data_IF_216561327120
#
_entry.id   IF_216561327120
#
_cell.length_a   1.000
_cell.length_b   1.000
_cell.length_c   1.000
_cell.angle_alpha   90.00
_cell.angle_beta   90.00
_cell.angle_gamma   90.00
#
_symmetry.space_group_name_H-M   'P 1'
#
loop_
_entity.id
_entity.type
_entity.pdbx_description
1 polymer ?
#
# COMPACT_ATOMS: atom_id res chain seq x y z
N UNK A 1 -14.56 -7.16 -13.16
CA UNK A 1 -13.37 -7.54 -12.05
C UNK A 1 -13.79 -6.74 -11.10
N UNK A 2 -12.87 -6.55 -10.15
CA UNK A 2 -13.24 -5.81 -8.55
C UNK A 2 -13.84 -4.42 -8.50
N UNK A 3 -13.29 -3.64 -9.62
CA UNK A 3 -14.07 -2.16 -9.56
C UNK A 3 -15.72 -2.20 -10.20
N UNK A 4 -15.98 -2.98 -11.08
CA UNK A 4 -17.43 -3.31 -11.34
C UNK A 4 -18.14 -3.98 -10.54
N UNK A 5 -17.92 -4.73 -9.89
CA UNK A 5 -18.53 -5.37 -8.64
C UNK A 5 -18.91 -4.65 -7.79
N UNK A 6 -17.74 -3.60 -7.42
CA UNK A 6 -17.47 -2.92 -6.05
C UNK A 6 -18.67 -1.88 -6.46
N UNK A 7 -18.80 -1.09 -7.39
CA UNK A 7 -19.52 -0.20 -7.99
C UNK A 7 -21.12 -0.72 -7.80
N UNK A 8 -21.17 -1.93 -8.49
CA UNK A 8 -22.34 -2.72 -8.12
C UNK A 8 -23.17 -3.00 -6.61
N UNK A 9 -21.98 -2.95 -5.58
CA UNK A 9 -22.28 -3.38 -4.26
C UNK A 9 -22.09 -2.03 -3.55
N UNK A 10 -22.00 -1.10 -4.19
CA UNK A 10 -22.28 0.25 -2.83
C UNK A 10 -23.46 1.05 -3.84
N UNK A 11 -23.86 0.78 -4.84
CA UNK A 11 -25.29 0.87 -5.13
C UNK A 11 -26.34 0.29 -4.63
N UNK A 12 -26.47 -1.05 -4.37
CA UNK A 12 -26.97 -1.69 -3.72
C UNK A 12 -27.18 -1.00 -2.06
N UNK A 13 -25.91 -0.94 -1.12
CA UNK A 13 -25.59 -1.09 0.15
C UNK A 13 -25.96 0.65 0.59
N UNK A 14 -26.04 1.74 -0.27
CA UNK A 14 -25.83 2.91 0.03
C UNK A 14 -24.46 2.92 0.07
N UNK A 15 -23.23 2.79 -0.64
CA UNK A 15 -22.04 2.41 -0.07
C UNK A 15 -21.27 3.67 -1.00
N UNK A 16 -19.84 4.11 -0.59
CA UNK A 16 -18.91 4.61 -1.24
C UNK A 16 -17.49 3.66 -1.33
N UNK A 17 -16.46 3.93 -2.09
CA UNK A 17 -15.87 3.19 -2.04
C UNK A 17 -14.10 4.03 -1.77
N UNK A 18 -12.99 3.14 -1.23
CA UNK A 18 -11.68 3.58 -1.04
C UNK A 18 -11.40 3.25 -1.53
N UNK A 19 -9.89 3.69 -2.03
CA UNK A 19 -9.21 2.93 -2.60
C UNK A 19 -8.08 2.24 -1.75
N UNK A 20 -7.67 0.63 -2.01
CA UNK A 20 -6.56 0.22 -1.32
C UNK A 20 -5.00 -0.38 -2.23
N UNK A 21 -5.10 0.26 -3.41
CA UNK A 21 -4.30 -0.13 -4.51
C UNK A 21 -3.20 1.34 -4.03
N UNK A 22 -1.92 0.67 -3.80
CA UNK A 22 -0.76 1.90 -3.87
C UNK A 22 -0.36 2.66 -4.69
N UNK A 23 -1.06 2.05 -6.17
CA UNK A 23 -0.55 3.02 -7.30
C UNK A 23 -1.28 3.98 -7.78
N UNK A 24 -2.77 3.49 -7.79
CA UNK A 24 -3.61 4.37 -7.97
C UNK A 24 -3.83 5.63 -6.97
N UNK A 25 -3.16 6.19 -5.95
CA UNK A 25 -3.60 6.77 -4.83
C UNK A 25 -2.51 8.36 -5.80
N UNK A 26 -1.66 8.07 -6.44
CA UNK A 26 -1.25 9.33 -7.16
C UNK A 26 -1.85 9.98 -8.35
N UNK A 27 -1.51 11.17 -8.07
CA UNK A 27 -2.27 11.95 -9.63
C UNK A 27 -1.72 11.93 -10.49
N UNK A 28 -0.60 11.44 -10.88
CA UNK A 28 0.06 11.40 -12.41
C UNK A 28 -0.44 10.62 -13.45
N UNK A 29 -0.57 9.65 -12.42
CA UNK A 29 -0.74 7.68 -13.09
C UNK A 29 -1.92 7.68 -12.82
N UNK A 30 -3.23 8.09 -13.94
CA UNK A 30 -4.26 7.56 -14.21
C UNK A 30 -4.59 6.99 -15.26
N UNK A 31 -4.47 6.90 -16.10
CA UNK A 31 -3.89 5.40 -17.41
C UNK A 31 -3.13 4.41 -16.84
N UNK A 32 -2.40 4.34 -16.61
CA UNK A 32 -1.02 3.22 -16.35
C UNK A 32 -1.37 2.39 -14.77
N UNK A 33 -2.65 3.13 -13.92
CA UNK A 33 -2.94 2.46 -12.87
C UNK A 33 -4.53 2.26 -13.01
N UNK A 34 -5.26 2.35 -14.59
CA UNK A 34 -6.42 1.77 -14.69
C UNK A 34 -7.26 2.75 -13.67
N UNK A 35 -7.52 3.70 -12.29
CA UNK A 35 -8.34 4.46 -11.93
C UNK A 35 -9.70 4.62 -12.37
N UNK A 36 -10.46 4.83 -11.76
CA UNK A 36 -11.81 4.62 -11.86
C UNK A 36 -12.15 6.11 -13.05
N UNK A 37 -13.24 5.75 -13.65
CA UNK A 37 -13.17 7.18 -15.08
C UNK A 37 -13.74 7.71 -14.05
N UNK A 38 -14.16 8.98 -14.79
CA UNK A 38 -14.74 10.86 -14.55
C UNK A 38 -16.63 10.04 -14.30
N UNK A 39 -17.00 9.22 -15.44
CA UNK A 39 -18.13 8.66 -15.44
C UNK A 39 -18.14 7.39 -13.92
N UNK A 40 -17.45 6.73 -13.81
CA UNK A 40 -17.71 5.98 -12.61
C UNK A 40 -17.54 6.60 -10.77
N UNK A 41 -16.63 7.61 -11.12
CA UNK A 41 -16.85 8.59 -10.11
C UNK A 41 -18.44 10.03 -9.92
N UNK A 42 -18.85 9.97 -11.18
CA UNK A 42 -19.95 10.72 -11.15
C UNK A 42 -21.21 9.66 -10.23
N UNK A 43 -20.97 8.47 -10.55
CA UNK A 43 -22.09 6.94 -10.07
C UNK A 43 -22.31 7.04 -8.32
N UNK A 44 -20.45 6.94 -8.42
CA UNK A 44 -20.55 6.35 -6.59
C UNK A 44 -19.28 7.45 -6.70
N UNK A 45 -19.36 7.88 -5.46
CA UNK A 45 -18.07 8.41 -4.72
C UNK A 45 -17.07 7.64 -4.57
N UNK A 46 -16.14 7.86 -4.90
CA UNK A 46 -14.83 7.27 -5.06
C UNK A 46 -13.29 8.11 -3.83
N UNK A 47 -13.14 7.91 -2.69
CA UNK A 47 -12.11 8.41 -1.97
C UNK A 47 -10.74 7.77 -2.59
N UNK A 48 -9.48 8.29 -1.73
CA UNK A 48 -8.38 8.20 -1.88
C UNK A 48 -7.28 8.05 -3.02
N UNK A 49 -7.99 8.19 -4.17
CA UNK A 49 -7.61 8.02 -5.92
C UNK A 49 -7.20 9.20 -6.05
N UNK A 50 -5.71 9.18 -6.74
CA UNK A 50 -4.99 10.31 -7.44
C UNK A 50 -4.78 12.05 -6.25
N UNK A 51 -4.88 11.58 -5.35
CA UNK A 51 -4.55 12.15 -4.13
C UNK A 51 -3.38 12.98 -3.67
N UNK A 52 -2.03 11.71 -3.89
CA UNK A 52 -0.83 11.90 -3.84
C UNK A 52 -0.04 12.59 -4.36
N UNK A 53 0.86 13.36 -5.16
CA UNK A 53 1.82 13.87 -6.01
C UNK A 53 3.30 12.86 -5.83
N UNK A 54 3.54 12.34 -7.73
CA UNK A 54 4.18 11.47 -7.77
C UNK A 54 6.05 11.37 -6.91
N UNK A 55 6.01 12.68 -6.92
CA UNK A 55 7.04 13.74 -6.17
C UNK A 55 7.42 12.92 -3.93
N UNK A 56 5.74 12.43 -4.16
CA UNK A 56 5.50 12.51 -2.38
C UNK A 56 5.63 11.01 -2.38
N UNK A 57 6.85 10.63 -1.19
CA UNK A 57 6.85 9.35 -0.62
C UNK A 57 5.85 9.07 0.12
N UNK A 58 5.09 8.16 -0.15
CA UNK A 58 3.67 7.73 0.50
C UNK A 58 3.91 6.28 1.47
N UNK A 59 3.31 6.03 2.42
CA UNK A 59 3.64 5.01 3.07
C UNK A 59 2.20 4.04 3.82
N UNK A 60 2.17 3.00 3.80
CA UNK A 60 0.98 2.19 4.49
C UNK A 60 1.07 3.07 5.96
N UNK A 61 1.72 3.43 6.38
CA UNK A 61 1.06 3.93 7.81
C UNK A 61 -0.09 5.26 7.61
N UNK A 62 0.75 6.23 6.99
CA UNK A 62 -0.04 7.07 6.66
C UNK A 62 -1.78 6.74 5.34
N UNK A 63 -1.30 5.89 4.45
CA UNK A 63 -2.57 4.75 4.15
C UNK A 63 -3.54 4.85 4.92
N UNK A 64 -3.09 4.02 6.05
CA UNK A 64 -4.43 3.90 6.84
C UNK A 64 -4.93 4.78 8.28
N UNK A 65 -3.90 5.87 8.29
CA UNK A 65 -4.57 7.37 8.95
C UNK A 65 -5.67 7.93 7.89
N UNK A 66 -5.23 7.78 6.61
CA UNK A 66 -6.48 8.51 5.73
C UNK A 66 -7.85 7.83 5.75
N UNK A 67 -7.38 6.64 5.24
CA UNK A 67 -8.04 5.15 4.99
C UNK A 67 -9.23 5.02 6.16
N UNK A 68 -8.37 5.27 7.54
CA UNK A 68 -9.36 5.47 8.85
C UNK A 68 -10.33 6.55 9.03
N UNK A 69 -9.71 7.49 8.80
CA UNK A 69 -10.62 9.27 8.54
C UNK A 69 -11.91 8.45 7.86
N UNK A 70 -11.54 8.81 6.65
CA UNK A 70 -12.76 8.03 5.90
C UNK A 70 -13.54 7.64 5.84
N UNK A 71 -12.96 6.06 6.85
CA UNK A 71 -14.06 4.90 6.91
C UNK A 71 -15.08 5.65 7.95
N UNK A 72 -14.56 6.14 9.33
CA UNK A 72 -14.89 6.62 10.27
C UNK A 72 -16.33 7.83 10.16
N UNK A 73 -16.16 8.81 9.01
CA UNK A 73 -16.56 9.48 8.13
C UNK A 73 -18.11 9.21 8.01
N UNK A 74 -17.83 8.07 7.31
CA UNK A 74 -18.23 7.15 6.39
C UNK A 74 -19.56 6.27 7.10
N UNK A 75 -19.00 6.04 8.13
CA UNK A 75 -19.87 4.88 9.26
C UNK A 75 -21.07 6.37 9.75
N UNK A 76 -20.25 7.74 10.37
CA UNK A 76 -21.06 8.40 11.04
C UNK A 76 -22.50 8.74 10.16
N UNK A 77 -22.12 8.59 8.89
CA UNK A 77 -22.90 9.20 7.86
C UNK A 77 -24.13 8.32 7.38
N UNK A 78 -24.02 7.05 8.29
CA UNK A 78 -24.74 5.70 7.74
C UNK A 78 -24.51 4.88 6.05
N UNK A 79 -23.03 5.55 5.85
CA UNK A 79 -22.92 5.10 4.14
C UNK A 79 -21.86 3.60 4.70
N UNK A 80 -22.44 3.00 3.52
CA UNK A 80 -21.48 1.46 4.01
C UNK A 80 -19.84 1.81 3.00
N UNK A 81 -18.85 2.21 3.96
CA UNK A 81 -17.49 1.89 3.50
C UNK A 81 -16.99 0.95 2.38
N UNK A 82 -16.40 0.74 1.56
CA UNK A 82 -15.98 0.02 0.37
C UNK A 82 -14.80 -0.49 0.21
N UNK A 83 -13.90 -0.74 0.86
CA UNK A 83 -12.72 -0.78 0.44
C UNK A 83 -12.59 -1.66 -1.27
N UNK A 84 -11.64 -1.49 -2.27
CA UNK A 84 -11.61 -2.09 -3.50
C UNK A 84 -9.74 -1.62 -3.64
N UNK A 85 -9.35 -2.74 -3.51
CA UNK A 85 -7.67 -2.88 -4.10
C UNK A 85 -7.40 -3.89 -4.20
N UNK A 86 -5.61 -4.07 -4.58
CA UNK A 86 -4.97 -5.38 -4.04
C UNK A 86 -3.47 -5.40 -4.02
N UNK A 87 -3.33 -4.13 -3.20
CA UNK A 87 -2.26 -4.04 -2.11
C UNK A 87 -2.82 -4.77 -0.63
N UNK A 88 -2.38 -6.23 -0.39
CA UNK A 88 -2.48 -6.50 0.58
C UNK A 88 -2.48 -6.27 2.11
N UNK A 89 -0.58 -5.44 1.96
CA UNK A 89 -0.30 -4.88 3.03
C UNK A 89 -0.98 -3.23 3.45
N UNK A 90 -2.18 -3.04 2.86
CA UNK A 90 -2.67 -1.94 3.12
C UNK A 90 -4.28 -2.10 4.03
N UNK A 91 -4.57 -3.41 3.52
CA UNK A 91 -5.88 -3.94 4.24
C UNK A 91 -5.31 -4.65 5.22
N UNK A 92 -4.20 -6.00 5.42
CA UNK A 92 -3.44 -6.17 6.38
C UNK A 92 -3.78 -5.17 7.47
N UNK A 93 -2.80 -4.01 7.47
CA UNK A 93 -2.08 -3.05 8.42
C UNK A 93 -3.48 -2.59 8.96
N UNK A 94 -4.58 -1.89 7.90
CA UNK A 94 -5.52 -0.98 8.93
C UNK A 94 -6.52 -2.24 9.41
N UNK A 95 -6.61 -3.47 9.23
CA UNK A 95 -7.21 -4.45 10.10
C UNK A 95 -6.68 -5.11 11.39
N UNK A 96 -5.44 -5.45 11.19
CA UNK A 96 -4.65 -5.74 12.22
C UNK A 96 -3.90 -4.86 12.66
N UNK A 97 -4.02 -3.94 12.42
CA UNK A 97 -2.75 -2.30 12.54
C UNK A 97 -1.41 -2.73 12.53
N UNK A 98 -0.26 -1.85 13.13
CA UNK A 98 1.02 -1.86 12.61
C UNK A 98 1.50 -1.24 13.91
N UNK A 99 2.71 -1.55 13.73
CA UNK A 99 4.14 -1.30 14.67
C UNK A 99 4.38 -0.10 14.04
N UNK A 100 4.33 0.91 15.65
CA UNK A 100 4.26 2.47 15.47
C UNK A 100 5.96 2.77 15.54
N UNK A 101 6.30 2.82 14.32
CA UNK A 101 8.31 2.87 14.55
C UNK A 101 8.03 4.25 13.46
N UNK A 102 9.13 5.19 14.51
CA UNK A 102 9.22 6.66 14.03
C UNK A 102 9.92 6.74 12.84
N UNK A 103 9.30 7.98 12.26
CA UNK A 103 9.24 8.19 10.53
C UNK A 103 11.21 8.51 10.54
N UNK A 104 11.41 8.04 9.58
CA UNK A 104 13.43 7.63 9.73
C UNK A 104 13.26 8.74 8.68
N UNK A 105 14.34 10.02 9.01
CA UNK A 105 14.52 10.81 8.16
C UNK A 105 15.35 11.08 6.67
N UNK A 106 15.61 11.54 6.32
CA UNK A 106 15.86 11.36 4.68
C UNK A 106 17.56 11.12 5.13
N UNK A 107 18.30 11.62 5.67
CA UNK A 107 19.71 11.83 5.49
C UNK A 107 20.00 10.12 6.04
N UNK A 108 19.15 9.72 6.96
CA UNK A 108 19.28 8.17 7.50
C UNK A 108 19.29 7.78 6.54
N UNK A 109 18.53 7.58 5.39
CA UNK A 109 18.18 6.78 4.07
C UNK A 109 19.49 6.86 2.84
N UNK A 110 19.64 8.51 2.69
CA UNK A 110 20.80 9.06 2.06
C UNK A 110 22.59 7.87 2.65
N UNK A 111 22.50 7.72 3.66
CA UNK A 111 23.34 7.51 4.50
C UNK A 111 23.54 5.76 4.05
N UNK A 112 22.17 5.20 4.34
CA UNK A 112 22.18 3.60 4.25
C UNK A 112 22.66 3.23 2.57
N UNK A 113 22.18 4.67 1.39
CA UNK A 113 22.92 4.42 0.15
C UNK A 113 24.07 4.20 -0.42
N UNK A 114 24.60 5.29 0.34
CA UNK A 114 25.98 5.40 0.63
C UNK A 114 27.01 4.47 1.42
N UNK A 115 26.49 3.85 2.33
CA UNK A 115 26.84 2.64 2.83
C UNK A 115 27.20 1.57 2.06
N UNK A 116 25.79 0.93 1.22
CA UNK A 116 25.51 -0.08 0.26
C UNK A 116 26.66 0.32 -1.02
N UNK A 117 26.67 1.20 -1.44
CA UNK A 117 27.77 1.96 -2.02
C UNK A 117 28.73 1.96 -1.61
N UNK A 118 29.49 1.55 -0.66
CA UNK A 118 30.89 2.00 -0.29
C UNK A 118 31.34 0.54 -0.13
N UNK A 119 30.29 -0.72 0.50
CA UNK A 119 30.48 -2.14 1.43
C UNK A 119 29.93 -2.81 0.23
N UNK A 120 29.46 -2.53 -0.46
CA UNK A 120 28.52 -3.43 -1.45
C UNK A 120 27.11 -4.29 -0.51
N UNK A 121 26.23 -4.90 -1.72
CA UNK A 121 25.14 -5.40 -1.27
C UNK A 121 25.46 -6.75 0.10
N UNK A 122 26.58 -7.76 -0.49
CA UNK A 122 26.44 -8.75 0.23
C UNK A 122 27.00 -8.60 1.37
N UNK A 123 28.02 -7.29 1.53
CA UNK A 123 28.71 -7.25 2.96
C UNK A 123 27.79 -6.44 3.63
N UNK A 124 26.78 -5.42 3.33
CA UNK A 124 25.92 -4.82 3.50
C UNK A 124 25.20 -6.05 4.52
N UNK A 125 24.47 -6.89 3.67
CA UNK A 125 23.57 -7.63 3.76
C UNK A 125 23.91 -8.83 5.83
N UNK A 126 25.47 -9.08 5.29
CA UNK A 126 25.75 -9.28 6.62
C UNK A 126 26.26 -8.74 8.16
N UNK A 127 26.10 -7.64 7.44
CA UNK A 127 26.12 -6.18 8.58
C UNK A 127 25.10 -5.99 9.42
N UNK A 128 23.99 -5.93 8.33
CA UNK A 128 22.80 -5.75 9.01
C UNK A 128 22.15 -7.15 9.64
N UNK A 129 22.29 -8.46 9.27
CA UNK A 129 22.38 -9.64 10.27
C UNK A 129 23.05 -9.59 11.24
N UNK A 130 24.33 -9.18 11.52
CA UNK A 130 24.96 -9.00 12.63
C UNK A 130 24.39 -8.20 13.71
N UNK A 131 23.42 -7.06 12.95
CA UNK A 131 23.15 -6.16 13.86
C UNK A 131 21.94 -6.52 14.43
N UNK A 132 20.88 -7.39 13.13
CA UNK A 132 19.61 -7.96 14.20
C UNK A 132 19.13 -9.23 13.44
N UNK A 133 19.76 -10.39 13.84
CA UNK A 133 19.59 -11.77 13.13
C UNK A 133 18.66 -11.67 13.12
N UNK A 134 17.72 -11.95 13.99
CA UNK A 134 15.85 -12.70 14.33
C UNK A 134 15.33 -11.34 13.32
N UNK A 135 15.42 -10.34 13.09
CA UNK A 135 14.85 -9.32 11.78
C UNK A 135 15.07 -10.21 10.35
N UNK A 136 16.28 -10.63 10.21
CA UNK A 136 17.03 -11.11 9.06
C UNK A 136 16.65 -12.61 8.60
N UNK A 137 15.43 -13.25 9.31
CA UNK A 137 15.91 -14.87 9.29
C UNK A 137 15.54 -15.31 8.32
N UNK A 138 14.31 -14.39 7.55
CA UNK A 138 13.47 -14.75 6.19
C UNK A 138 13.84 -13.79 5.19
N UNK A 139 14.88 -13.15 5.08
CA UNK A 139 15.33 -12.16 4.51
C UNK A 139 16.40 -12.16 3.43
N UNK A 140 15.89 -12.67 1.94
CA UNK A 140 16.64 -13.15 0.72
C UNK A 140 18.10 -11.97 0.52
N UNK A 141 19.19 -12.61 0.75
CA UNK A 141 20.17 -11.93 0.20
C UNK A 141 19.90 -10.40 -0.93
N UNK A 142 19.21 -10.82 -1.75
CA UNK A 142 18.83 -9.79 -2.63
C UNK A 142 17.67 -8.73 -2.45
N UNK A 143 16.89 -8.95 -1.35
CA UNK A 143 15.89 -8.11 -0.80
C UNK A 143 16.43 -6.98 -0.09
N UNK A 144 17.01 -5.96 -1.09
CA UNK A 144 18.17 -4.77 -0.85
C UNK A 144 16.73 -4.04 -0.02
N UNK A 145 15.91 -3.63 -0.13
CA UNK A 145 14.81 -3.17 0.32
C UNK A 145 14.38 -3.28 1.48
N UNK A 146 14.36 -4.30 1.83
CA UNK A 146 14.05 -4.99 3.16
C UNK A 146 15.36 -4.68 4.31
N UNK A 147 16.61 -5.43 3.49
CA UNK A 147 17.72 -5.36 4.43
C UNK A 147 18.31 -3.72 4.86
N UNK A 148 17.49 -2.81 4.08
CA UNK A 148 17.76 -1.16 4.04
C UNK A 148 17.27 -0.33 5.01
N UNK A 149 16.04 -1.36 5.03
CA UNK A 149 14.74 -0.78 6.20
C UNK A 149 15.22 -1.09 7.46
N UNK A 150 15.31 -2.38 7.68
CA UNK A 150 15.74 -2.83 8.56
C UNK A 150 17.39 -2.44 9.51
N UNK A 151 18.30 -1.91 8.36
CA UNK A 151 19.38 -1.43 8.99
C UNK A 151 18.66 0.43 9.51
N UNK A 152 18.40 0.82 8.93
CA UNK A 152 17.64 2.69 9.07
C UNK A 152 16.91 2.41 10.70
N UNK A 153 16.05 1.92 10.49
CA UNK A 153 15.40 1.34 11.94
C UNK A 153 16.36 1.77 13.04
N UNK A 154 16.79 0.37 12.99
CA UNK A 154 18.06 0.02 13.79
C UNK A 154 19.27 1.45 14.39
N UNK A 155 19.49 1.91 13.21
CA UNK A 155 20.43 3.26 12.94
C UNK A 155 19.75 3.74 13.66
N UNK A 156 18.17 4.57 13.70
CA UNK A 156 17.94 5.75 13.26
C UNK A 156 17.61 5.67 14.53
N UNK A 157 17.17 4.42 15.50
CA UNK A 157 16.08 4.60 16.84
C UNK A 157 16.84 3.82 17.87
N UNK A 158 18.23 3.43 17.96
CA UNK A 158 19.13 2.66 18.25
C UNK A 158 17.87 1.44 19.19
N UNK A 159 17.42 0.94 18.18
CA UNK A 159 15.96 -0.01 18.87
C UNK A 159 16.15 -1.01 17.78
N UNK A 160 16.63 -2.25 17.83
CA UNK A 160 16.33 -3.38 16.77
C UNK A 160 14.67 -3.45 16.69
N UNK A 161 14.71 -3.66 15.04
CA UNK A 161 13.49 -3.78 13.92
C UNK A 161 12.74 -5.09 14.45
N UNK A 162 13.60 -5.86 15.08
CA UNK A 162 12.61 -7.41 15.54
C UNK A 162 12.23 -6.85 16.96
N UNK A 163 12.68 -6.15 17.46
CA UNK A 163 11.94 -5.95 19.09
C UNK A 163 10.94 -4.62 18.77
N UNK A 164 10.97 -4.05 18.02
CA UNK A 164 10.01 -2.91 17.54
C UNK A 164 8.54 -4.07 16.86
N UNK A 165 8.73 -5.13 16.35
CA UNK A 165 7.54 -5.95 16.04
C UNK A 165 7.24 -6.68 16.85
N UNK A 166 7.68 -6.89 18.21
CA UNK A 166 7.39 -8.07 19.93
C UNK A 166 6.44 -6.62 19.94
N UNK A 167 6.32 -4.93 19.72
CA UNK A 167 5.30 -4.02 20.73
C UNK A 167 4.22 -3.87 19.98
N UNK A 168 3.70 -3.32 20.26
CA UNK A 168 1.67 -3.46 20.36
C UNK A 168 1.68 -2.52 19.04
N UNK A 169 0.43 -3.23 18.18
CA UNK A 169 0.33 -2.48 17.00
C UNK A 169 -0.86 -1.20 17.32
N UNK A 170 -0.37 -0.30 16.78
CA UNK A 170 -1.25 1.05 16.53
C UNK A 170 -2.72 0.33 15.72
N UNK A 171 -3.80 0.51 16.53
CA UNK A 171 -5.07 -0.12 15.66
C UNK A 171 -5.75 1.44 14.97
N UNK A 172 -6.16 1.56 13.71
CA UNK A 172 -6.33 2.37 13.04
C UNK A 172 -8.01 1.83 12.72
N UNK A 173 -8.59 1.04 12.88
CA UNK A 173 -10.09 1.54 13.03
C UNK A 173 -10.68 0.59 14.40
N UNK A 174 -11.94 0.77 14.69
CA UNK A 174 -12.41 -0.14 15.73
C UNK A 174 -13.50 -1.08 14.54
N UNK A 175 -13.44 -1.62 14.02
CA UNK A 175 -14.86 -1.99 13.02
C UNK A 175 -14.83 -3.56 13.20
N UNK A 176 -15.94 -4.26 14.25
CA UNK A 176 -15.58 -5.94 14.24
C UNK A 176 -16.10 -6.16 13.48
N UNK A 177 -17.22 -5.47 12.30
CA UNK A 177 -17.94 -6.57 11.59
C UNK A 177 -17.60 -6.02 10.15
N UNK A 178 -16.97 -6.75 9.48
CA UNK A 178 -15.93 -6.37 8.37
C UNK A 178 -16.75 -8.08 7.38
N UNK A 179 -16.78 -7.89 5.85
CA UNK A 179 -16.56 -8.83 5.26
C UNK A 179 -15.52 -8.73 4.53
N UNK A 180 -15.11 -10.39 3.91
CA UNK A 180 -13.62 -10.02 3.29
C UNK A 180 -14.44 -10.44 1.58
N UNK A 181 -14.18 -10.35 0.54
CA UNK A 181 -14.44 -10.81 -0.87
C UNK A 181 -13.52 -10.69 -1.88
N UNK A 182 -12.77 -12.34 -1.94
CA UNK A 182 -11.70 -12.47 -2.66
C UNK A 182 -12.25 -12.62 -4.00
N UNK A 183 -11.74 -12.35 -4.69
CA UNK A 183 -11.73 -12.63 -6.44
C UNK A 183 -10.81 -13.26 -6.90
N UNK A 184 -10.75 -14.32 -7.10
CA UNK A 184 -9.49 -15.25 -8.02
C UNK A 184 -9.96 -15.76 -9.30
N UNK A 185 -9.73 -15.00 -10.45
CA UNK A 185 -10.03 -15.33 -11.69
C UNK A 185 -9.24 -16.57 -11.89
N UNK A 186 -9.63 -17.15 -13.22
CA UNK A 186 -8.89 -18.30 -13.95
C UNK A 186 -7.43 -17.53 -14.22
N UNK A 187 -6.93 -17.99 -14.13
CA UNK A 187 -5.35 -17.53 -14.65
C UNK A 187 -5.50 -17.23 -16.38
N UNK A 188 -5.77 -17.88 -17.11
CA UNK A 188 -5.95 -17.74 -18.63
C UNK A 188 -7.26 -16.67 -18.65
N UNK A 189 -7.94 -16.38 -17.93
CA UNK A 189 -9.09 -15.56 -18.24
C UNK A 189 -8.20 -14.41 -17.98
N UNK A 190 -7.57 -14.01 -16.66
CA UNK A 190 -6.95 -12.88 -16.33
C UNK A 190 -5.57 -12.01 -17.09
N UNK A 191 -5.21 -13.03 -17.60
CA UNK A 191 -4.57 -12.98 -18.77
C UNK A 191 -4.78 -12.07 -19.81
N UNK A 192 -5.95 -12.71 -20.38
CA UNK A 192 -6.39 -12.15 -21.38
C UNK A 192 -7.04 -10.93 -21.68
N UNK A 193 -7.56 -10.58 -20.08
CA UNK A 193 -8.16 -9.42 -19.48
C UNK A 193 -7.05 -8.13 -19.40
N UNK A 194 -5.85 -8.57 -19.03
CA UNK A 194 -4.93 -7.68 -18.44
C UNK A 194 -4.21 -7.42 -20.00
N UNK A 195 -3.88 -8.44 -20.92
CA UNK A 195 -3.29 -7.94 -22.32
C UNK A 195 -4.46 -6.68 -23.03
N UNK A 196 -5.78 -7.38 -23.00
CA UNK A 196 -6.67 -6.30 -23.39
C UNK A 196 -6.49 -5.22 -22.83
N UNK A 197 -6.32 -4.94 -21.57
CA UNK A 197 -6.55 -4.02 -21.00
C UNK A 197 -5.18 -2.95 -20.91
N UNK A 198 -4.71 -3.38 -21.26
CA UNK A 198 -2.66 -3.17 -21.85
C UNK A 198 -3.31 -2.16 -22.91
N UNK A 199 -3.30 -2.82 -24.21
CA UNK A 199 -3.71 -2.67 -25.33
C UNK A 199 -4.75 -1.57 -25.15
N UNK A 200 -5.73 -1.20 -24.34
CA UNK A 200 -6.65 0.54 -24.40
C UNK A 200 -5.67 1.63 -23.44
N UNK A 201 -4.93 0.87 -22.64
CA UNK A 201 -4.29 1.47 -22.15
C UNK A 201 -3.14 2.30 -23.26
N UNK A 202 -2.44 1.71 -23.74
CA UNK A 202 -1.67 2.39 -25.05
C UNK A 202 -2.62 3.36 -25.87
N UNK A 203 -3.74 2.84 -26.25
CA UNK A 203 -4.64 3.80 -27.27
C UNK A 203 -4.90 5.01 -26.31
N UNK A 204 -5.33 5.48 -24.92
CA UNK A 204 -5.57 5.62 -24.18
C UNK A 204 -4.28 7.16 -23.76
N UNK A 205 -3.34 6.54 -24.17
CA UNK A 205 -1.86 7.38 -24.39
C UNK A 205 -1.08 7.45 -22.96
N UNK A 206 -0.90 6.01 -22.37
CA UNK A 206 -0.55 5.48 -20.94
C UNK A 206 1.18 5.97 -21.46
N UNK A 207 2.12 5.82 -22.38
CA UNK A 207 3.08 6.70 -22.64
C UNK A 207 3.27 7.79 -22.73
N UNK A 208 2.39 8.49 -22.81
CA UNK A 208 2.24 10.20 -22.79
C UNK A 208 2.24 10.37 -21.11
N UNK A 209 1.84 9.51 -20.61
CA UNK A 209 1.08 10.13 -19.29
C UNK A 209 2.53 10.34 -18.38
#
# INVERSE_FOLDING_TARGET
GKSKFALNLANKLNGEIINADSMQIYKELSILTARPTIHDQKKINHHLYGFVKGDIRFNVQKWCEEASTKINYLIEKNITPILVGGTGLYIESLINGIVSIPSIPEEVKIESDKMILKIGKENFFNLVKQLDSDAMINIAPNDIQRIRRIWEVNFFTKKKFSDWKKSKNKNFINVKNYKILLFIPDRKENYKRVDHRTHLMMEDGAIEE
#
